data_IF_939249275543
#
_entry.id   IF_939249275543
#
_cell.length_a   1.000
_cell.length_b   1.000
_cell.length_c   1.000
_cell.angle_alpha   90.00
_cell.angle_beta   90.00
_cell.angle_gamma   90.00
#
_symmetry.space_group_name_H-M   'P 1'
#
loop_
_entity.id
_entity.type
_entity.pdbx_description
1 polymer ?
#
# COMPACT_ATOMS: atom_id res chain seq x y z
N UNK A 1 18.39 -2.02 20.51
CA UNK A 1 17.25 -2.46 18.98
C UNK A 1 17.03 -1.34 18.02
N UNK A 2 17.35 -1.45 17.14
CA UNK A 2 17.27 0.05 16.23
C UNK A 2 15.70 0.06 15.73
N UNK A 3 15.17 1.09 15.30
CA UNK A 3 14.51 1.45 14.80
C UNK A 3 13.24 0.82 13.75
N UNK A 4 14.29 0.41 13.14
CA UNK A 4 14.09 -0.94 11.74
C UNK A 4 13.66 -2.17 12.24
N UNK A 5 14.18 -2.10 13.24
CA UNK A 5 14.22 -3.69 13.55
C UNK A 5 12.66 -3.79 14.43
N UNK A 6 12.43 -2.61 15.01
CA UNK A 6 11.39 -2.59 15.53
C UNK A 6 10.26 -2.67 14.81
N UNK A 7 10.22 -1.85 14.27
CA UNK A 7 9.25 -1.63 12.57
C UNK A 7 9.31 -3.37 12.33
N UNK A 8 9.96 -3.75 11.88
CA UNK A 8 9.88 -5.44 11.14
C UNK A 8 9.66 -6.05 11.57
N UNK A 9 9.72 -6.64 13.40
CA UNK A 9 9.09 -6.61 14.24
C UNK A 9 7.93 -6.61 14.23
N UNK A 10 7.34 -5.46 14.05
CA UNK A 10 5.77 -5.17 13.98
C UNK A 10 5.32 -5.77 12.79
N UNK A 11 5.88 -5.59 11.61
CA UNK A 11 5.09 -6.42 10.39
C UNK A 11 5.20 -7.86 10.04
N UNK A 12 6.42 -8.60 10.79
CA UNK A 12 6.03 -9.95 10.86
C UNK A 12 5.29 -10.56 11.82
N UNK A 13 4.93 -9.76 13.24
CA UNK A 13 4.35 -10.42 14.58
C UNK A 13 3.35 -10.27 14.84
N UNK A 14 2.65 -8.72 13.89
CA UNK A 14 1.23 -7.90 14.55
C UNK A 14 0.80 -7.23 13.22
N UNK A 15 0.03 -8.09 12.00
CA UNK A 15 -0.85 -7.68 11.24
C UNK A 15 -1.96 -7.27 11.59
N UNK A 16 -2.22 -7.20 12.57
CA UNK A 16 -3.54 -6.52 13.47
C UNK A 16 -3.11 -4.84 13.36
N UNK A 17 -2.04 -4.39 13.23
CA UNK A 17 -0.85 -2.48 13.55
C UNK A 17 -1.42 -2.28 12.34
N UNK A 18 -1.40 -2.96 10.91
CA UNK A 18 -1.35 -2.50 9.87
C UNK A 18 -2.81 -3.39 8.80
N UNK A 19 -3.28 -4.34 9.20
CA UNK A 19 -4.70 -4.50 8.35
C UNK A 19 -5.74 -3.39 7.96
N UNK A 20 -5.94 -3.63 6.96
CA UNK A 20 -7.05 -2.23 6.28
C UNK A 20 -8.36 -2.63 7.42
N UNK A 21 -8.47 -0.86 7.69
CA UNK A 21 -10.07 -1.81 8.20
C UNK A 21 -11.02 -1.73 7.01
N UNK A 22 -11.87 -2.56 7.82
CA UNK A 22 -12.92 -3.39 7.23
C UNK A 22 -12.81 -4.78 6.51
N UNK A 23 -11.25 -5.10 6.67
CA UNK A 23 -11.07 -6.76 6.46
C UNK A 23 -11.70 -7.99 7.92
N UNK A 24 -11.44 -7.43 9.32
CA UNK A 24 -11.73 -8.15 10.08
C UNK A 24 -12.37 -7.11 11.01
N UNK A 25 -14.13 -7.29 11.42
CA UNK A 25 -14.44 -6.51 12.52
C UNK A 25 -14.30 -7.34 13.63
N UNK A 26 -13.65 -6.86 14.68
CA UNK A 26 -13.35 -7.17 16.09
C UNK A 26 -14.38 -6.71 17.09
N UNK A 27 -15.07 -7.47 17.50
CA UNK A 27 -15.75 -7.08 19.05
C UNK A 27 -15.10 -6.28 20.21
N UNK A 28 -15.83 -5.41 21.31
CA UNK A 28 -15.17 -4.82 21.66
C UNK A 28 -13.76 -6.05 22.58
N UNK A 29 -14.69 -7.10 22.91
CA UNK A 29 -14.38 -8.43 23.86
C UNK A 29 -13.02 -9.27 23.39
N UNK A 30 -12.16 -8.85 22.39
CA UNK A 30 -11.00 -8.69 21.17
C UNK A 30 -10.96 -7.81 21.86
N UNK A 31 -10.37 -6.65 21.95
CA UNK A 31 -9.65 -5.40 21.89
C UNK A 31 -8.57 -5.90 23.18
N UNK A 32 -8.53 -6.66 24.04
CA UNK A 32 -7.46 -6.61 25.28
C UNK A 32 -6.22 -7.32 24.54
N UNK A 33 -5.04 -7.08 25.30
CA UNK A 33 -3.79 -7.80 24.68
C UNK A 33 -3.60 -8.94 24.57
N UNK A 34 -4.24 -9.62 25.11
CA UNK A 34 -3.96 -11.28 25.27
C UNK A 34 -5.01 -11.64 24.08
N UNK A 35 -5.87 -11.25 23.55
CA UNK A 35 -7.04 -11.62 22.70
C UNK A 35 -5.98 -11.05 21.09
N UNK A 36 -5.99 -9.78 21.20
CA UNK A 36 -4.85 -9.20 19.94
C UNK A 36 -3.46 -9.97 20.05
N UNK A 37 -2.83 -10.55 20.64
CA UNK A 37 -1.96 -11.60 20.54
C UNK A 37 -2.92 -12.57 19.88
N UNK A 38 -3.67 -13.49 20.33
CA UNK A 38 -3.56 -14.53 19.78
C UNK A 38 -4.48 -14.28 18.04
N UNK A 39 -5.17 -13.06 18.22
CA UNK A 39 -5.73 -12.75 16.84
C UNK A 39 -4.32 -12.71 15.58
N UNK A 40 -3.27 -11.99 16.06
CA UNK A 40 -2.03 -11.49 14.98
C UNK A 40 -1.41 -12.98 14.71
N UNK A 41 -1.50 -13.78 16.40
CA UNK A 41 -1.22 -15.40 15.84
C UNK A 41 -2.32 -16.38 14.71
N UNK A 42 -3.68 -16.10 14.62
CA UNK A 42 -4.65 -16.69 13.96
C UNK A 42 -4.02 -16.26 12.58
N UNK A 43 -4.21 -14.91 12.40
CA UNK A 43 -3.50 -14.30 11.53
C UNK A 43 -2.41 -14.71 10.21
N UNK A 44 -1.40 -14.89 10.79
CA UNK A 44 -0.42 -15.51 10.51
C UNK A 44 -0.22 -17.10 9.99
N UNK A 45 -0.55 -17.96 10.88
CA UNK A 45 -0.86 -19.25 10.16
C UNK A 45 -2.25 -19.29 9.60
N UNK A 46 -3.40 -18.99 10.00
CA UNK A 46 -4.54 -19.39 9.08
C UNK A 46 -3.79 -18.61 7.22
N UNK A 47 -3.11 -17.34 6.93
CA UNK A 47 -2.41 -16.59 5.70
C UNK A 47 -1.43 -17.33 5.44
N UNK A 48 -0.83 -18.51 6.37
CA UNK A 48 0.70 -18.85 5.88
C UNK A 48 1.81 -17.99 5.83
N UNK A 49 1.25 -17.01 6.22
CA UNK A 49 2.72 -15.93 6.15
C UNK A 49 4.12 -15.75 6.47
N UNK A 50 4.65 -15.83 5.71
CA UNK A 50 6.34 -16.00 6.31
C UNK A 50 6.91 -15.20 7.23
N UNK A 51 7.43 -15.79 8.19
CA UNK A 51 7.73 -14.86 9.72
C UNK A 51 8.89 -14.72 9.52
N UNK A 52 9.80 -15.09 8.76
CA UNK A 52 11.28 -14.86 8.65
C UNK A 52 11.51 -13.74 7.37
N UNK A 53 12.98 -13.14 7.68
CA UNK A 53 13.04 -11.78 6.69
C UNK A 53 14.69 -12.54 6.42
N UNK A 54 15.09 -12.30 5.43
CA UNK A 54 16.85 -12.08 5.08
C UNK A 54 17.22 -10.88 5.47
N UNK A 55 18.67 -10.76 5.97
CA UNK A 55 19.04 -9.54 5.93
C UNK A 55 18.49 -8.00 5.33
N UNK A 56 17.79 -7.28 5.46
CA UNK A 56 17.16 -6.80 4.47
C UNK A 56 18.02 -5.50 3.67
N UNK A 57 18.00 -5.65 2.47
CA UNK A 57 18.90 -4.63 1.61
C UNK A 57 18.59 -3.02 1.72
N UNK A 58 19.18 -1.93 0.59
CA UNK A 58 18.67 -0.81 1.13
C UNK A 58 16.93 -0.41 0.65
N UNK A 59 16.80 -1.30 -0.60
CA UNK A 59 15.37 -1.08 -0.82
C UNK A 59 14.50 -1.15 -0.06
N UNK A 60 14.48 -2.65 0.51
CA UNK A 60 13.56 -3.27 1.33
C UNK A 60 13.54 -2.37 2.70
N UNK A 61 14.72 -1.71 3.34
CA UNK A 61 14.80 -1.20 4.54
C UNK A 61 14.24 0.93 4.51
N UNK A 62 13.48 0.73 3.28
CA UNK A 62 12.38 1.72 3.01
C UNK A 62 11.13 1.43 2.99
N UNK A 63 11.13 0.35 2.26
CA UNK A 63 9.84 -0.17 2.64
C UNK A 63 9.32 -1.06 4.06
N UNK A 64 10.48 -0.83 4.62
CA UNK A 64 10.12 -1.33 5.96
C UNK A 64 9.88 -0.17 7.38
N UNK A 65 10.52 0.87 6.71
CA UNK A 65 10.21 2.36 7.68
C UNK A 65 8.96 3.02 7.12
N UNK A 66 8.51 3.11 5.83
CA UNK A 66 7.20 3.59 5.07
C UNK A 66 6.09 2.68 5.37
N UNK A 67 6.45 1.61 5.90
CA UNK A 67 5.38 0.42 5.90
C UNK A 67 3.42 0.63 5.91
N UNK A 68 3.70 1.62 7.58
CA UNK A 68 2.17 2.36 7.73
C UNK A 68 1.76 3.00 6.70
N UNK A 69 2.77 4.14 6.10
CA UNK A 69 2.58 4.76 4.84
C UNK A 69 2.24 4.30 3.36
N UNK A 70 2.81 3.49 3.08
CA UNK A 70 2.60 2.23 2.12
C UNK A 70 0.74 2.53 1.36
N UNK A 71 0.37 2.81 1.98
CA UNK A 71 -1.64 2.66 1.48
C UNK A 71 -1.15 4.61 0.65
N UNK A 72 -0.75 5.98 1.41
CA UNK A 72 -0.79 6.98 0.69
C UNK A 72 0.51 6.86 0.15
N UNK A 73 1.69 6.42 -0.31
CA UNK A 73 2.07 6.15 -1.07
C UNK A 73 1.60 5.45 -2.25
N UNK A 74 0.83 4.47 -2.39
CA UNK A 74 -0.24 3.76 -3.27
C UNK A 74 -0.42 5.21 -3.78
N UNK A 75 -1.22 5.70 -3.12
CA UNK A 75 -2.32 6.41 -3.49
C UNK A 75 -2.13 7.56 -4.23
N UNK A 76 -0.53 7.76 -3.95
CA UNK A 76 -0.09 9.08 -4.69
C UNK A 76 0.52 8.79 -5.94
N UNK A 77 1.13 7.48 -5.94
CA UNK A 77 1.58 6.86 -7.26
C UNK A 77 0.16 6.54 -8.05
N UNK A 78 -0.84 5.73 -7.80
CA UNK A 78 -2.14 5.59 -8.81
C UNK A 78 -2.21 7.05 -9.34
N UNK A 79 -2.96 7.93 -8.07
CA UNK A 79 -3.02 9.66 -8.71
C UNK A 79 -2.36 10.09 -9.90
N UNK A 80 -0.97 10.11 -9.81
CA UNK A 80 0.18 10.46 -10.68
C UNK A 80 -0.60 9.42 -12.20
N UNK A 81 -0.29 8.20 -12.15
CA UNK A 81 -0.67 7.34 -13.26
C UNK A 81 -1.76 7.67 -14.15
N UNK A 82 -3.06 7.88 -13.00
CA UNK A 82 -4.32 8.68 -13.79
C UNK A 82 -4.81 9.82 -14.01
N UNK A 83 -3.59 10.32 -14.09
CA UNK A 83 -3.85 12.22 -13.85
C UNK A 83 -4.66 12.46 -15.29
N UNK A 84 -4.45 11.98 -16.53
CA UNK A 84 -5.10 12.68 -17.66
C UNK A 84 -6.68 12.19 -17.29
N UNK A 85 -7.02 10.73 -17.07
CA UNK A 85 -8.53 10.50 -16.69
C UNK A 85 -8.86 10.95 -15.76
N UNK A 86 -8.41 11.52 -14.85
CA UNK A 86 -8.99 12.23 -13.53
C UNK A 86 -9.28 13.29 -14.22
N UNK A 87 -8.36 14.21 -15.21
CA UNK A 87 -8.61 15.53 -15.36
C UNK A 87 -9.81 15.47 -16.55
N UNK A 88 -9.53 14.59 -17.73
CA UNK A 88 -11.18 14.57 -18.45
C UNK A 88 -12.33 13.74 -17.59
N UNK A 89 -11.76 13.57 -16.76
CA UNK A 89 -13.77 13.11 -16.23
C UNK A 89 -13.57 14.31 -14.75
N UNK A 90 -13.23 15.80 -14.86
CA UNK A 90 -13.36 16.52 -13.80
C UNK A 90 -13.44 16.19 -12.18
N UNK A 91 -12.47 14.86 -12.40
CA UNK A 91 -12.85 14.20 -10.87
C UNK A 91 -11.48 14.06 -10.26
N UNK A 92 -10.82 15.42 -10.49
CA UNK A 92 -9.49 15.61 -9.86
C UNK A 92 -10.16 16.06 -8.09
N UNK A 93 -10.80 16.69 -8.30
CA UNK A 93 -12.01 17.59 -6.73
C UNK A 93 -11.60 16.26 -5.77
N UNK A 94 -12.13 15.51 -6.08
CA UNK A 94 -11.95 14.20 -5.27
C UNK A 94 -10.76 14.03 -4.63
N UNK A 95 -9.66 13.97 -4.99
CA UNK A 95 -8.57 14.05 -4.16
C UNK A 95 -7.89 14.88 -3.20
N UNK A 96 -7.51 14.99 -2.18
CA UNK A 96 -6.59 16.09 -1.29
C UNK A 96 -5.92 17.03 -2.49
N UNK A 97 -5.41 18.26 -1.27
CA UNK A 97 -4.37 19.40 -2.23
C UNK A 97 -3.57 18.71 -2.30
N UNK A 98 -2.82 17.73 -1.33
CA UNK A 98 -1.23 17.04 -1.49
C UNK A 98 -1.59 15.98 -2.37
N UNK A 99 -2.26 15.08 -2.81
CA UNK A 99 -2.15 14.26 -3.44
C UNK A 99 -2.24 14.78 -5.35
N UNK A 100 -3.01 15.90 -5.36
CA UNK A 100 -3.18 16.78 -6.61
C UNK A 100 -1.96 17.36 -6.95
N UNK A 101 -1.12 17.56 -5.79
CA UNK A 101 0.00 18.68 -5.96
C UNK A 101 1.06 17.59 -6.54
N UNK A 102 1.21 16.55 -5.78
CA UNK A 102 1.64 15.22 -6.55
C UNK A 102 1.99 15.06 -7.88
N UNK A 103 0.50 15.00 -8.36
CA UNK A 103 -0.07 14.03 -9.23
C UNK A 103 0.00 14.62 -10.28
N UNK A 104 -0.19 16.19 -10.23
CA UNK A 104 0.12 16.93 -11.21
C UNK A 104 1.56 16.85 -12.50
N UNK A 105 2.68 16.52 -11.32
CA UNK A 105 4.06 16.94 -11.56
C UNK A 105 4.09 15.57 -12.73
N UNK A 106 4.72 15.84 -14.05
CA UNK A 106 5.24 14.86 -15.06
C UNK A 106 6.35 13.66 -14.56
N UNK A 107 5.67 13.23 -13.54
CA UNK A 107 6.75 12.26 -12.85
C UNK A 107 6.67 11.05 -13.64
N UNK A 108 7.34 10.86 -14.74
CA UNK A 108 7.49 9.86 -15.76
C UNK A 108 6.01 9.35 -16.94
N UNK A 109 6.02 8.44 -17.02
CA UNK A 109 4.66 8.04 -18.04
C UNK A 109 3.07 8.05 -17.07
N UNK A 110 2.14 8.35 -17.95
CA UNK A 110 1.09 8.20 -17.45
C UNK A 110 0.37 7.17 -18.17
N UNK A 111 -0.52 6.96 -17.71
CA UNK A 111 -1.37 5.19 -18.18
C UNK A 111 -2.54 5.69 -18.27
N UNK A 112 -3.62 5.59 -19.26
CA UNK A 112 -4.97 5.86 -19.83
C UNK A 112 -5.44 4.24 -19.83
N UNK A 113 -5.49 4.26 -18.21
CA UNK A 113 -6.12 3.18 -17.96
C UNK A 113 -7.96 3.27 -17.49
N UNK A 114 -8.79 2.90 -18.46
CA UNK A 114 -10.50 3.38 -18.32
C UNK A 114 -10.84 2.91 -16.83
N UNK A 115 -11.24 3.96 -16.31
CA UNK A 115 -11.81 4.08 -14.78
C UNK A 115 -13.42 3.50 -15.11
N UNK A 116 -13.69 2.79 -14.20
CA UNK A 116 -14.97 1.95 -14.38
C UNK A 116 -16.21 3.42 -13.00
N UNK A 117 -17.44 3.42 -13.74
CA UNK A 117 -18.23 4.51 -13.30
C UNK A 117 -18.85 3.57 -12.09
N UNK A 118 -19.18 2.35 -12.24
CA UNK A 118 -19.52 1.65 -11.50
C UNK A 118 -18.89 1.10 -9.78
N UNK A 119 -17.69 1.28 -9.63
CA UNK A 119 -16.31 1.65 -8.44
C UNK A 119 -16.25 3.04 -8.11
N UNK A 120 -15.91 3.06 -6.36
CA UNK A 120 -15.47 4.17 -6.13
C UNK A 120 -14.14 5.03 -6.81
N UNK A 121 -13.81 5.71 -6.52
CA UNK A 121 -12.91 6.20 -7.49
C UNK A 121 -11.89 6.23 -6.94
N UNK A 122 -12.00 6.56 -5.38
CA UNK A 122 -10.62 6.47 -4.89
C UNK A 122 -10.07 5.05 -4.70
N UNK A 123 -10.95 4.21 -4.32
CA UNK A 123 -10.56 2.57 -4.57
C UNK A 123 -9.57 2.10 -5.76
N UNK A 124 -10.46 2.53 -7.08
CA UNK A 124 -9.56 2.78 -8.24
C UNK A 124 -8.34 3.33 -8.13
N UNK A 125 -8.50 4.18 -7.55
CA UNK A 125 -6.56 4.92 -7.97
C UNK A 125 -5.93 4.15 -6.68
N UNK A 126 -6.01 4.04 -5.70
CA UNK A 126 -5.64 3.10 -4.87
C UNK A 126 -5.23 1.89 -5.37
N UNK A 127 -6.12 1.22 -5.66
CA UNK A 127 -6.15 -0.06 -6.54
C UNK A 127 -4.81 -0.36 -7.59
N UNK A 128 -4.72 0.68 -8.57
CA UNK A 128 -3.61 1.52 -9.47
C UNK A 128 -1.93 1.58 -8.67
N UNK A 129 -1.93 2.30 -7.50
CA UNK A 129 -1.29 2.26 -6.40
C UNK A 129 -0.40 1.33 -6.00
N UNK A 130 -1.79 0.02 -5.91
CA UNK A 130 -1.20 -1.22 -4.92
C UNK A 130 -0.85 -1.89 -6.48
N UNK A 131 -0.73 -1.65 -7.40
CA UNK A 131 -0.18 -2.03 -8.94
C UNK A 131 1.27 -1.76 -8.99
N UNK A 132 1.49 -0.59 -8.85
CA UNK A 132 2.62 0.26 -9.06
C UNK A 132 3.76 -0.66 -8.05
N UNK A 133 2.97 -0.69 -6.52
CA UNK A 133 3.68 -1.18 -5.39
C UNK A 133 4.03 -3.19 -5.51
N UNK A 134 3.13 -3.74 -6.03
CA UNK A 134 3.07 -5.22 -5.83
C UNK A 134 3.94 -5.49 -7.63
N UNK A 135 4.12 -4.41 -8.06
CA UNK A 135 5.45 -4.44 -9.27
C UNK A 135 6.79 -4.76 -8.59
N UNK A 136 7.39 -4.36 -7.65
CA UNK A 136 8.37 -4.58 -6.97
C UNK A 136 8.41 -5.98 -6.06
N UNK A 137 7.69 -6.99 -6.29
CA UNK A 137 7.40 -8.09 -5.11
C UNK A 137 8.63 -8.90 -5.70
N UNK A 138 9.29 -8.74 -6.69
CA UNK A 138 10.66 -9.80 -7.36
C UNK A 138 11.79 -9.23 -6.42
N UNK A 139 11.60 -7.89 -6.11
CA UNK A 139 13.01 -7.30 -5.65
C UNK A 139 12.58 -6.97 -4.25
N UNK A 140 11.48 -7.45 -3.59
CA UNK A 140 11.29 -7.46 -2.15
C UNK A 140 10.98 -9.25 -1.58
N UNK A 141 11.28 -9.14 -0.21
CA UNK A 141 11.61 -10.55 0.35
C UNK A 141 10.03 -10.68 0.40
N UNK A 142 10.05 -12.19 0.34
CA UNK A 142 8.60 -12.65 0.00
C UNK A 142 7.72 -12.50 1.56
N UNK A 143 8.38 -12.53 2.81
CA UNK A 143 7.71 -12.00 3.89
C UNK A 143 6.70 -10.71 3.75
N UNK A 144 7.62 -9.58 2.94
CA UNK A 144 7.10 -8.56 2.90
C UNK A 144 5.95 -8.40 1.82
N UNK A 145 6.11 -8.94 0.70
CA UNK A 145 5.34 -8.58 -0.47
C UNK A 145 4.08 -9.23 -0.55
N UNK A 146 3.86 -10.69 0.00
CA UNK A 146 2.57 -11.15 0.94
C UNK A 146 2.14 -10.42 1.61
N UNK A 147 2.52 -9.64 2.42
CA UNK A 147 1.95 -8.74 3.88
C UNK A 147 1.69 -6.95 2.50
N UNK A 148 1.58 -6.93 1.84
CA UNK A 148 1.38 -5.88 1.29
C UNK A 148 -0.15 -5.31 0.83
N UNK A 149 -0.58 -6.55 0.08
CA UNK A 149 -2.21 -6.58 0.00
C UNK A 149 -2.90 -6.53 1.17
N UNK A 150 -2.55 -6.81 2.57
CA UNK A 150 -2.97 -6.52 3.92
C UNK A 150 -2.86 -4.79 4.38
N UNK A 151 -2.38 -4.33 4.01
CA UNK A 151 -2.52 -2.75 3.64
C UNK A 151 -4.09 -2.25 3.03
N UNK A 152 -3.99 -2.64 2.48
CA UNK A 152 -5.42 -2.40 1.47
C UNK A 152 -6.83 -2.95 1.66
N UNK A 153 -7.89 -2.11 1.85
CA UNK A 153 -9.20 -2.85 1.59
C UNK A 153 -9.45 -4.05 0.71
N UNK A 154 -10.09 -4.82 0.95
CA UNK A 154 -10.45 -6.12 -0.26
C UNK A 154 -10.69 -5.45 -1.27
N UNK A 155 -11.86 -5.00 -1.12
CA UNK A 155 -12.59 -3.87 -2.67
C UNK A 155 -11.08 -3.54 -3.61
N UNK A 156 -10.05 -2.43 -3.27
CA UNK A 156 -8.99 -2.29 -3.69
C UNK A 156 -8.07 -2.96 -4.13
N UNK A 157 -7.84 -4.74 -3.24
CA UNK A 157 -7.13 -5.53 -4.30
C UNK A 157 -8.02 -6.44 -5.33
N UNK A 158 -9.57 -6.21 -5.03
CA UNK A 158 -10.21 -7.25 -5.98
C UNK A 158 -10.26 -6.63 -7.23
N UNK A 159 -10.05 -4.19 -7.32
CA UNK A 159 -10.00 -3.81 -8.45
C UNK A 159 -8.28 -4.30 -8.85
N UNK A 160 -7.41 -4.26 -8.27
CA UNK A 160 -6.03 -4.48 -8.31
C UNK A 160 -6.04 -5.76 -9.25
N UNK A 161 -6.38 -6.56 -9.02
CA UNK A 161 -5.93 -7.47 -9.37
C UNK A 161 -6.73 -7.80 -11.22
N UNK A 162 -7.17 -7.31 -11.48
CA UNK A 162 -8.35 -7.25 -13.08
C UNK A 162 -7.05 -5.87 -13.70
N UNK A 163 -6.21 -5.22 -12.92
CA UNK A 163 -5.33 -4.30 -14.24
C UNK A 163 -4.22 -5.16 -14.57
N UNK A 164 -3.29 -4.85 -15.79
CA UNK A 164 -2.49 -5.14 -16.14
C UNK A 164 -1.34 -5.17 -15.36
N UNK A 165 -0.16 -6.11 -15.55
CA UNK A 165 0.79 -6.52 -14.84
C UNK A 165 1.86 -5.31 -15.31
N UNK A 166 2.16 -4.62 -14.19
CA UNK A 166 3.69 -3.12 -14.70
C UNK A 166 4.72 -3.58 -14.15
N UNK A 167 5.50 -2.84 -15.03
CA UNK A 167 6.69 -3.03 -14.77
C UNK A 167 7.30 -1.63 -13.30
N UNK A 168 8.35 -2.37 -12.71
CA UNK A 168 8.52 -1.23 -11.46
C UNK A 168 8.80 0.16 -11.55
N UNK A 169 8.85 1.04 -11.07
CA UNK A 169 9.23 2.29 -11.25
C UNK A 169 9.80 3.04 -9.89
N UNK A 170 11.19 2.81 -10.01
CA UNK A 170 11.62 3.24 -8.57
C UNK A 170 11.78 4.66 -8.38
N UNK A 171 12.23 5.14 -9.18
CA UNK A 171 11.25 6.81 -9.84
C UNK A 171 10.32 7.38 -8.95
N UNK A 172 9.10 6.95 -9.29
CA UNK A 172 8.00 7.35 -9.04
C UNK A 172 8.01 7.14 -7.48
N UNK A 173 8.45 6.09 -7.25
CA UNK A 173 8.49 5.16 -5.70
C UNK A 173 9.01 5.84 -4.93
N UNK A 174 9.96 6.18 -5.03
CA UNK A 174 11.17 7.30 -3.87
C UNK A 174 10.56 8.39 -4.17
N UNK A 175 9.94 9.30 -5.53
CA UNK A 175 9.36 10.55 -5.26
C UNK A 175 8.10 10.46 -4.45
N UNK A 176 7.17 9.82 -4.56
CA UNK A 176 6.37 9.37 -3.29
C UNK A 176 6.55 9.18 -2.14
N UNK A 177 7.47 8.67 -2.12
CA UNK A 177 8.03 8.79 -0.34
C UNK A 177 8.90 9.95 0.09
N UNK A 178 9.36 10.62 -0.49
CA UNK A 178 9.54 11.90 -0.44
C UNK A 178 8.90 12.75 -0.11
N UNK A 179 7.76 13.21 -0.84
CA UNK A 179 6.59 13.47 -0.70
C UNK A 179 5.91 13.57 0.56
N UNK A 180 5.72 12.23 0.67
CA UNK A 180 4.96 11.56 2.12
C UNK A 180 6.00 11.96 3.10
N UNK A 181 7.10 11.83 3.50
CA UNK A 181 8.06 12.48 4.53
C UNK A 181 8.15 13.96 4.85
N UNK A 182 7.69 14.29 3.62
CA UNK A 182 7.68 16.27 3.76
C UNK A 182 6.20 17.06 4.34
N UNK A 183 5.34 16.03 4.19
CA UNK A 183 3.97 16.29 4.40
C UNK A 183 3.58 15.69 5.91
N UNK A 184 4.22 14.54 6.32
CA UNK A 184 3.40 13.65 7.61
C UNK A 184 4.38 14.08 8.87
#
# INVERSE_FOLDING_TARGET
MSELDQCLRRILWQPLDYLAAGRLHLTEAFTGEPARQALNRILLEGLQLPMSLPAPGSFSRVWIRQWRHLPQIARLMGAQRLWPELARGARMGLLSAQERDFARRAIGPRRAWALSVDHPLLEQVEGVGLAELLAFSEELPAALSERVRLLFPETVVAWQARLPVVRPDPTLFFLAVQHVRHHS
#
